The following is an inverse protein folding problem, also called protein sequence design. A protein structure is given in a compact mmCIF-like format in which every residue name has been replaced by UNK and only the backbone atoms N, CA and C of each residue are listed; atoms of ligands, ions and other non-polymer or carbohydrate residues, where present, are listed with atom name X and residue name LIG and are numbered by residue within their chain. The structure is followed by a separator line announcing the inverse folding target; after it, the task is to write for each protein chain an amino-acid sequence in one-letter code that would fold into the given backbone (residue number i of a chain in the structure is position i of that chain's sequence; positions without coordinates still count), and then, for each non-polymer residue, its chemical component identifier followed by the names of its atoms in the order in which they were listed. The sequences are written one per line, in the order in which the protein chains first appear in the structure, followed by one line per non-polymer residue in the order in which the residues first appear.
data_IF_118366943736
#
_entry.id   IF_118366943736
#
_cell.length_a   1.000
_cell.length_b   1.000
_cell.length_c   1.000
_cell.angle_alpha   90.00
_cell.angle_beta   90.00
_cell.angle_gamma   90.00
#
_symmetry.space_group_name_H-M   'P 1'
#
loop_
_entity.id
_entity.type
_entity.pdbx_description
1 polymer ?
#
# COMPACT_ATOMS: atom_id res chain seq x y z
N UNK A 1 -1.19 10.89 -6.96
CA UNK A 1 -2.38 11.38 -7.34
C UNK A 1 -3.49 11.42 -6.64
N UNK A 2 -4.31 12.65 -6.20
CA UNK A 2 -5.83 12.22 -5.27
C UNK A 2 -6.47 11.96 -6.20
N UNK A 3 -7.76 12.04 -5.72
CA UNK A 3 -8.93 10.49 -6.17
C UNK A 3 -9.65 11.24 -7.17
N UNK A 4 -9.43 12.50 -7.82
CA UNK A 4 -10.14 13.64 -8.25
C UNK A 4 -9.44 13.57 -10.01
N UNK A 5 -7.97 12.75 -9.49
CA UNK A 5 -6.84 13.38 -10.60
C UNK A 5 -6.54 15.05 -10.65
N UNK A 6 -6.67 15.54 -10.03
CA UNK A 6 -6.32 16.99 -9.97
C UNK A 6 -5.31 17.41 -9.53
N UNK A 7 -4.55 16.36 -8.37
CA UNK A 7 -2.99 17.25 -7.33
C UNK A 7 -2.78 16.12 -7.37
N UNK A 8 -1.17 16.41 -7.12
CA UNK A 8 -0.48 15.93 -7.08
C UNK A 8 0.33 15.89 -5.72
N UNK A 9 0.77 14.90 -4.69
CA UNK A 9 1.60 15.13 -3.64
C UNK A 9 2.78 14.24 -4.02
N UNK A 10 4.27 15.08 -3.46
CA UNK A 10 5.30 14.48 -3.55
C UNK A 10 6.05 14.51 -2.37
N UNK A 11 6.96 13.72 -2.19
CA UNK A 11 7.40 13.30 -0.91
C UNK A 11 9.25 13.41 -1.42
N UNK A 12 9.78 14.16 -0.86
CA UNK A 12 11.05 14.71 -0.80
C UNK A 12 11.94 14.24 -0.05
N UNK A 13 13.61 13.90 -0.21
CA UNK A 13 14.60 13.17 0.76
C UNK A 13 14.73 14.98 2.17
N UNK A 14 14.51 16.03 1.36
CA UNK A 14 14.73 17.43 1.62
C UNK A 14 13.75 17.67 2.90
N UNK A 15 12.86 16.46 3.53
CA UNK A 15 12.01 16.39 4.41
C UNK A 15 10.65 17.51 4.20
N UNK A 16 10.65 17.48 2.59
CA UNK A 16 9.76 18.87 2.32
C UNK A 16 8.15 17.84 1.52
N UNK A 17 6.71 17.96 1.72
CA UNK A 17 6.04 17.81 0.70
C UNK A 17 5.53 18.50 0.48
N UNK A 18 5.67 18.76 -1.34
CA UNK A 18 4.92 19.51 -2.00
C UNK A 18 3.41 18.94 -2.74
N UNK A 19 2.69 19.89 -3.03
CA UNK A 19 1.46 19.55 -3.39
C UNK A 19 0.88 20.64 -5.00
N UNK A 20 0.96 19.66 -5.66
CA UNK A 20 0.85 20.21 -7.45
C UNK A 20 -0.57 20.16 -7.68
N UNK A 21 -1.28 21.26 -8.40
CA UNK A 21 -2.37 21.12 -9.23
C UNK A 21 -2.03 21.11 -10.83
N UNK A 22 -2.42 20.21 -11.27
CA UNK A 22 -2.38 19.20 -11.89
C UNK A 22 -3.45 19.29 -13.22
N UNK A 23 -3.67 20.78 -13.92
CA UNK A 23 -4.54 21.10 -15.27
C UNK A 23 -4.23 21.08 -16.46
N UNK A 24 -5.21 20.36 -17.56
CA UNK A 24 -5.29 20.04 -18.63
C UNK A 24 -4.34 21.02 -19.73
N UNK A 25 -5.04 22.63 -19.37
CA UNK A 25 -5.09 23.73 -20.36
C UNK A 25 -3.64 24.50 -19.85
N UNK A 26 -3.04 24.33 -18.47
CA UNK A 26 -2.36 25.69 -18.04
C UNK A 26 -0.76 24.98 -17.45
N UNK A 27 -0.58 23.96 -17.59
CA UNK A 27 0.41 22.82 -17.03
C UNK A 27 0.30 22.72 -15.26
N UNK A 28 1.67 22.36 -14.80
CA UNK A 28 1.17 22.27 -13.59
C UNK A 28 1.73 23.79 -12.78
N UNK A 29 1.08 23.86 -11.64
CA UNK A 29 0.50 24.87 -10.70
C UNK A 29 1.31 24.33 -8.97
N UNK A 30 2.62 24.94 -8.84
CA UNK A 30 2.54 24.92 -6.99
C UNK A 30 1.69 25.05 -5.90
N UNK A 31 0.93 24.43 -5.47
CA UNK A 31 -0.39 24.64 -4.31
C UNK A 31 0.15 25.13 -3.04
N UNK A 32 0.88 24.28 -2.60
CA UNK A 32 1.29 23.80 -0.90
C UNK A 32 2.60 23.11 -1.21
N UNK A 33 3.24 23.59 0.07
CA UNK A 33 4.37 23.24 0.59
C UNK A 33 4.40 22.59 2.41
N UNK A 34 4.47 21.51 2.57
CA UNK A 34 4.09 21.23 3.78
C UNK A 34 5.55 20.59 4.44
N UNK A 35 5.75 21.14 5.75
CA UNK A 35 6.81 21.30 6.80
C UNK A 35 6.47 20.53 7.46
N UNK A 36 7.41 19.53 8.21
CA UNK A 36 7.10 18.47 9.54
C UNK A 36 7.99 17.75 10.08
N UNK A 37 8.17 17.03 8.96
CA UNK A 37 9.48 15.76 8.95
C UNK A 37 10.54 16.28 9.33
N UNK A 38 11.52 15.75 10.23
CA UNK A 38 12.90 16.04 10.32
C UNK A 38 14.01 15.04 9.39
N UNK A 39 13.56 14.48 8.79
CA UNK A 39 14.02 13.34 7.73
C UNK A 39 13.45 13.15 6.43
N UNK A 40 14.09 12.53 5.54
CA UNK A 40 13.55 12.50 4.21
C UNK A 40 11.94 11.72 4.92
N UNK A 41 11.29 12.02 3.41
CA UNK A 41 10.02 11.63 3.76
C UNK A 41 9.98 10.53 2.15
N UNK A 42 9.44 9.53 2.43
CA UNK A 42 9.18 8.24 1.82
C UNK A 42 8.37 7.90 1.00
N UNK A 43 7.22 8.55 1.49
CA UNK A 43 5.45 8.25 0.99
C UNK A 43 5.12 8.85 1.40
N UNK A 44 3.53 9.30 0.71
CA UNK A 44 2.78 10.37 0.95
C UNK A 44 1.32 9.24 -0.20
N UNK A 45 0.41 9.51 0.69
CA UNK A 45 -0.96 8.96 0.35
C UNK A 45 -2.14 9.78 0.40
N UNK A 46 -2.93 9.48 -0.57
CA UNK A 46 -4.65 10.55 0.14
C UNK A 46 -5.48 9.48 0.47
N UNK A 47 -6.07 10.01 1.33
CA UNK A 47 -6.97 9.11 2.54
C UNK A 47 -8.23 9.26 0.77
N UNK A 48 -9.12 8.94 1.35
CA UNK A 48 -10.21 8.80 0.41
C UNK A 48 -10.70 10.68 0.68
N UNK A 49 -11.92 10.56 -0.35
CA UNK A 49 -12.59 12.39 -0.08
C UNK A 49 -13.65 12.19 0.27
N UNK A 50 -14.44 11.07 0.87
CA UNK A 50 -15.04 10.61 2.07
C UNK A 50 -14.78 11.41 3.39
N UNK A 51 -13.66 11.57 3.39
CA UNK A 51 -13.08 12.00 4.86
C UNK A 51 -12.75 13.59 4.73
N UNK A 52 -13.16 14.20 3.70
CA UNK A 52 -12.36 15.43 3.41
C UNK A 52 -11.19 15.50 2.66
N UNK A 53 -10.21 16.35 2.36
CA UNK A 53 -9.12 16.49 2.08
C UNK A 53 -7.47 16.38 3.12
N UNK A 54 -7.40 14.99 2.83
CA UNK A 54 -6.29 14.23 4.09
C UNK A 54 -5.99 13.33 3.30
N UNK A 55 -4.31 14.01 3.82
CA UNK A 55 -3.00 13.44 3.38
C UNK A 55 -2.17 12.77 4.38
N UNK A 56 -1.79 11.61 4.38
CA UNK A 56 -1.05 10.87 5.02
C UNK A 56 0.70 11.08 4.41
N UNK A 57 1.63 11.39 5.49
CA UNK A 57 3.60 11.00 5.09
C UNK A 57 3.83 10.07 5.99
N UNK A 58 4.94 9.40 5.89
CA UNK A 58 5.49 8.76 6.69
C UNK A 58 7.21 8.97 6.13
N UNK A 59 8.09 9.07 7.02
CA UNK A 59 9.69 9.57 7.16
C UNK A 59 10.45 8.79 7.65
N UNK A 60 11.77 8.73 7.34
CA UNK A 60 13.17 8.49 8.10
C UNK A 60 13.15 8.45 9.60
N UNK A 61 12.57 9.65 9.60
CA UNK A 61 12.14 10.42 11.55
C UNK A 61 11.73 9.72 12.52
N UNK A 62 10.85 8.30 11.87
CA UNK A 62 9.93 7.37 12.64
C UNK A 62 8.84 7.89 12.63
N UNK A 63 8.88 9.01 12.18
CA UNK A 63 6.91 9.89 12.50
C UNK A 63 6.11 9.55 10.97
N UNK A 64 5.07 9.38 11.48
CA UNK A 64 3.48 9.19 10.36
C UNK A 64 2.59 11.26 10.91
N UNK A 65 2.59 11.25 9.83
CA UNK A 65 1.93 12.60 10.01
C UNK A 65 0.77 12.66 8.98
N UNK A 66 -0.38 13.34 9.53
CA UNK A 66 -1.60 13.43 8.80
C UNK A 66 -1.78 14.82 9.20
N UNK A 67 -2.18 15.14 7.53
CA UNK A 67 -1.86 16.18 7.46
C UNK A 67 -3.67 16.68 6.74
N UNK A 68 -4.43 17.51 7.31
CA UNK A 68 -5.58 17.76 6.81
C UNK A 68 -6.01 19.41 6.38
N UNK A 69 -6.31 19.57 5.09
CA UNK A 69 -6.46 21.04 3.99
C UNK A 69 -7.91 21.60 5.29
N UNK A 70 -7.61 22.67 5.76
CA UNK A 70 -8.12 23.92 6.46
C UNK A 70 -9.02 24.71 5.27
N UNK A 71 -8.40 25.82 4.91
CA UNK A 71 -9.05 26.80 3.97
C UNK A 71 -7.91 26.50 2.71
N UNK A 72 -8.51 27.02 1.34
CA UNK A 72 -7.78 26.58 -0.02
C UNK A 72 -6.36 26.46 0.41
N UNK A 73 -5.72 25.66 -0.13
CA UNK A 73 -4.40 25.35 0.30
C UNK A 73 -3.74 25.49 1.21
N UNK A 74 -4.22 25.69 2.27
CA UNK A 74 -4.14 25.82 3.74
C UNK A 74 -4.02 24.22 4.58
N UNK A 75 -2.91 23.78 5.03
CA UNK A 75 -2.64 22.68 5.20
C UNK A 75 -2.24 22.40 6.97
N UNK A 76 -2.57 21.86 7.80
CA UNK A 76 -2.69 22.00 9.10
C UNK A 76 -2.03 20.41 9.33
N UNK A 77 -0.79 19.93 10.24
CA UNK A 77 -0.80 18.84 10.78
C UNK A 77 -2.04 18.82 11.85
N UNK A 78 -2.74 17.82 11.58
CA UNK A 78 -4.01 17.47 12.06
C UNK A 78 -3.63 15.98 13.45
N UNK A 79 -2.81 15.76 12.85
CA UNK A 79 -2.03 14.66 13.92
C UNK A 79 -0.25 14.12 13.54
N UNK A 80 0.35 13.61 14.91
CA UNK A 80 1.73 13.27 14.53
C UNK A 80 1.39 11.77 15.42
N UNK A 81 2.08 10.78 14.69
CA UNK A 81 2.38 9.49 15.63
C UNK A 81 3.97 9.23 15.42
N UNK A 82 4.22 8.73 16.72
CA UNK A 82 5.48 8.50 16.82
C UNK A 82 5.63 7.12 17.61
N UNK A 83 4.99 6.46 16.54
CA UNK A 83 4.62 4.98 17.74
C UNK A 83 6.32 4.32 17.18
N UNK A 84 6.81 4.18 16.22
CA UNK A 84 8.23 3.80 15.72
C UNK A 84 9.30 4.46 15.97
N UNK A 85 10.28 3.52 16.27
CA UNK A 85 11.55 3.82 16.66
C UNK A 85 12.39 3.88 16.18
N UNK A 86 12.40 3.32 14.45
CA UNK A 86 13.00 3.26 13.09
C UNK A 86 12.38 3.97 11.79
N UNK A 87 13.04 4.12 11.27
CA UNK A 87 12.06 4.51 9.92
C UNK A 87 10.87 4.18 9.48
N UNK A 88 10.06 4.74 9.07
CA UNK A 88 8.79 4.71 8.66
C UNK A 88 8.66 4.95 6.92
N UNK A 89 8.71 3.45 6.62
CA UNK A 89 8.69 2.95 5.05
C UNK A 89 7.71 2.85 4.33
N UNK A 90 6.64 2.48 4.73
CA UNK A 90 5.35 2.31 3.73
C UNK A 90 3.97 2.67 4.76
N UNK A 91 2.96 3.06 4.06
CA UNK A 91 1.72 3.78 4.50
C UNK A 91 0.54 3.47 3.34
N UNK A 92 -0.34 3.02 3.95
CA UNK A 92 -1.16 2.44 3.24
C UNK A 92 -2.93 3.11 3.89
N UNK A 93 -3.77 3.63 3.16
CA UNK A 93 -5.18 3.91 3.89
C UNK A 93 -5.85 2.85 3.47
N UNK A 94 -7.09 2.07 4.59
CA UNK A 94 -7.38 1.14 4.17
C UNK A 94 -8.79 1.77 3.32
N UNK A 95 -9.59 0.47 2.68
CA UNK A 95 -10.63 0.95 2.06
C UNK A 95 -11.41 1.81 2.78
N UNK A 96 -12.40 2.83 1.93
CA UNK A 96 -13.22 3.93 2.93
C UNK A 96 -14.02 3.07 3.48
N UNK A 97 -14.85 1.56 3.36
CA UNK A 97 -15.90 1.02 3.68
C UNK A 97 -15.29 0.71 5.72
N UNK A 98 -14.44 0.50 5.71
CA UNK A 98 -13.39 0.06 6.99
C UNK A 98 -13.06 1.56 7.40
N UNK A 99 -13.91 2.77 7.33
CA UNK A 99 -13.23 3.91 8.13
C UNK A 99 -12.14 4.59 7.72
N UNK A 100 -11.76 5.76 8.12
CA UNK A 100 -10.36 6.36 8.01
C UNK A 100 -9.64 5.62 8.99
N UNK A 101 -8.82 4.49 8.29
CA UNK A 101 -7.64 3.82 9.12
C UNK A 101 -6.42 3.70 8.32
N UNK A 102 -4.95 3.93 8.78
CA UNK A 102 -3.83 3.60 7.81
C UNK A 102 -3.20 2.96 8.90
N UNK A 103 -2.52 1.90 7.62
CA UNK A 103 -1.73 1.02 8.19
C UNK A 103 0.30 1.34 7.79
N UNK A 104 1.35 1.37 8.35
CA UNK A 104 2.30 1.74 8.68
C UNK A 104 3.48 0.79 8.40
N UNK A 105 4.24 0.99 7.70
CA UNK A 105 5.40 -0.45 8.17
C UNK A 105 6.51 0.17 8.52
N UNK A 106 7.46 -0.25 9.21
CA UNK A 106 8.67 0.34 9.74
C UNK A 106 10.09 -0.41 9.72
N UNK A 107 11.30 -0.43 9.63
CA UNK A 107 12.43 -0.52 9.77
C UNK A 107 12.38 -1.19 10.74
N UNK A 108 11.67 -1.10 12.04
CA UNK A 108 11.74 -1.68 13.50
C UNK A 108 11.36 -3.12 13.52
N UNK A 109 10.54 -3.69 12.66
CA UNK A 109 10.23 -4.73 12.10
C UNK A 109 8.40 -4.85 12.53
N UNK A 110 7.78 -3.85 12.88
CA UNK A 110 6.72 -3.80 13.55
C UNK A 110 5.65 -2.90 12.12
N UNK A 111 4.50 -3.18 12.40
CA UNK A 111 3.30 -2.77 11.85
C UNK A 111 2.65 -1.81 12.46
N UNK A 112 1.92 -0.38 12.32
CA UNK A 112 1.23 0.26 13.16
C UNK A 112 -0.09 0.27 12.41
N UNK A 113 -1.10 0.25 13.26
CA UNK A 113 -2.89 0.27 12.23
C UNK A 113 -3.46 1.64 13.25
N UNK A 114 -3.44 2.40 12.61
CA UNK A 114 -4.40 3.79 12.99
C UNK A 114 -5.64 4.27 12.69
N UNK A 115 -6.47 3.86 13.45
CA UNK A 115 -7.84 4.02 13.24
C UNK A 115 -8.66 5.14 14.06
N UNK A 116 -9.02 6.15 13.55
CA UNK A 116 -9.55 7.21 13.46
C UNK A 116 -11.51 7.14 14.45
N UNK A 117 -11.23 7.78 15.50
CA UNK A 117 -12.68 7.90 16.34
C UNK A 117 -13.44 8.61 16.10
N UNK A 118 -14.58 8.67 16.36
CA UNK A 118 -15.81 9.97 16.22
C UNK A 118 -15.17 11.09 16.95
N UNK A 119 -14.61 10.79 17.96
CA UNK A 119 -14.66 11.66 18.95
C UNK A 119 -13.18 12.87 18.58
N UNK A 120 -12.42 12.61 17.31
CA UNK A 120 -11.16 12.71 16.66
C UNK A 120 -9.89 12.55 17.13
N UNK A 121 -9.99 10.93 18.28
CA UNK A 121 -8.74 10.32 18.81
C UNK A 121 -8.61 9.33 17.48
N UNK A 122 -7.58 9.00 18.10
CA UNK A 122 -6.86 7.52 17.70
C UNK A 122 -6.96 6.60 18.17
N UNK A 123 -7.39 5.33 17.33
CA UNK A 123 -7.12 4.40 18.02
C UNK A 123 -5.79 3.13 17.05
N UNK A 124 -4.71 2.80 17.85
CA UNK A 124 -3.24 2.54 17.68
C UNK A 124 -3.67 0.78 18.13
N UNK A 125 -3.54 -0.21 16.95
CA UNK A 125 -3.35 -1.10 17.06
C UNK A 125 -2.16 -1.71 16.11
N UNK A 126 -1.38 -2.72 16.86
CA UNK A 126 0.37 -3.18 16.11
C UNK A 126 0.14 -4.76 16.18
N UNK A 127 1.47 -5.30 14.81
CA UNK A 127 2.12 -6.28 14.76
C UNK A 127 2.92 -6.28 15.41
N UNK A 128 3.53 -6.51 16.55
CA UNK A 128 4.66 -6.92 16.79
C UNK A 128 5.38 -7.65 16.32
N UNK A 129 6.59 -7.42 15.41
CA UNK A 129 7.90 -8.09 15.15
C UNK A 129 6.99 -8.95 13.56
N UNK A 130 6.54 -8.45 12.77
CA UNK A 130 6.06 -8.51 11.73
C UNK A 130 6.89 -8.97 10.29
N UNK A 131 8.14 -8.24 10.51
CA UNK A 131 9.70 -8.27 9.42
C UNK A 131 10.45 -8.35 10.39
N UNK A 132 11.32 -8.93 11.15
CA UNK A 132 11.94 -8.76 12.28
C UNK A 132 13.10 -7.78 11.92
N UNK A 133 13.53 -8.05 10.69
CA UNK A 133 15.00 -7.25 10.01
C UNK A 133 13.65 -5.60 9.12
N UNK A 134 13.19 -5.60 9.34
CA UNK A 134 12.40 -4.53 8.67
C UNK A 134 11.53 -4.78 7.80
N UNK A 135 9.82 -3.95 8.09
CA UNK A 135 9.04 -3.85 7.45
C UNK A 135 9.37 -2.70 5.64
N UNK A 136 8.87 -3.14 4.50
CA UNK A 136 9.24 -2.83 3.55
C UNK A 136 7.89 -1.92 2.81
N UNK A 137 6.79 -2.70 2.80
CA UNK A 137 6.14 -2.03 2.09
C UNK A 137 4.43 -2.74 2.64
N UNK A 138 3.50 -2.18 2.75
CA UNK A 138 2.22 -2.69 3.19
C UNK A 138 1.32 -2.52 2.39
N UNK A 139 0.25 -3.23 2.45
CA UNK A 139 -1.04 -3.09 0.96
C UNK A 139 -2.30 -3.74 1.53
N UNK A 140 -3.59 -2.66 1.77
CA UNK A 140 -4.58 -3.41 2.21
C UNK A 140 -5.46 -4.54 0.97
N UNK A 141 -6.01 -5.67 1.98
CA UNK A 141 -7.34 -6.09 0.78
C UNK A 141 -7.90 -4.95 0.99
N UNK A 142 -8.85 -5.23 -0.61
CA UNK A 142 -10.63 -4.58 -0.65
C UNK A 142 -11.16 -5.46 0.32
N UNK A 143 -12.03 -4.45 1.13
CA UNK A 143 -13.36 -4.71 1.94
C UNK A 143 -14.08 -5.33 1.54
N UNK A 144 -14.22 -5.44 0.41
CA UNK A 144 -15.69 -6.35 0.01
C UNK A 144 -14.93 -8.04 0.15
N UNK A 145 -15.20 -9.25 1.28
CA UNK A 145 -14.77 -10.19 1.07
C UNK A 145 -14.77 -11.11 -0.18
N UNK A 146 -14.01 -11.98 -0.61
CA UNK A 146 -13.40 -12.88 -1.68
C UNK A 146 -15.38 -13.42 -1.85
N UNK A 147 -15.80 -13.55 -3.31
CA UNK A 147 -17.05 -14.38 -3.47
C UNK A 147 -18.28 -13.70 -2.67
N UNK A 148 -18.02 -12.46 -2.49
CA UNK A 148 -19.00 -11.88 -1.52
C UNK A 148 -20.61 -11.19 -2.92
N UNK A 149 -19.95 -11.14 -4.01
CA UNK A 149 -20.96 -11.09 -5.34
C UNK A 149 -21.96 -12.18 -5.64
N UNK A 150 -21.38 -13.87 -5.15
CA UNK A 150 -21.52 -14.98 -5.39
C UNK A 150 -22.39 -15.41 -3.87
N UNK A 151 -22.29 -14.60 -2.76
CA UNK A 151 -22.89 -15.36 -1.55
C UNK A 151 -24.33 -14.85 -1.65
N UNK A 152 -25.41 -14.64 -0.98
CA UNK A 152 -26.73 -14.65 -0.39
C UNK A 152 -26.68 -13.82 1.00
N UNK A 153 -25.16 -13.15 1.31
CA UNK A 153 -25.52 -12.58 2.90
C UNK A 153 -24.32 -11.44 2.70
N UNK A 154 -25.02 -10.04 3.35
CA UNK A 154 -23.87 -8.93 3.64
C UNK A 154 -23.03 -9.60 4.75
N UNK A 155 -21.54 -10.02 4.10
CA UNK A 155 -20.65 -10.75 5.13
C UNK A 155 -19.63 -8.72 5.71
N UNK A 156 -19.61 -9.01 6.97
CA UNK A 156 -18.93 -7.88 7.82
C UNK A 156 -17.77 -7.57 7.19
N UNK A 157 -17.67 -6.15 6.43
CA UNK A 157 -16.11 -6.33 5.85
C UNK A 157 -14.94 -6.46 6.88
N UNK A 158 -13.97 -7.43 6.30
CA UNK A 158 -12.99 -7.94 6.87
C UNK A 158 -12.03 -7.17 7.08
N UNK A 159 -10.80 -6.81 7.94
CA UNK A 159 -9.97 -6.03 7.70
C UNK A 159 -8.77 -7.14 7.85
N UNK A 160 -8.19 -7.24 6.36
CA UNK A 160 -7.05 -7.84 5.87
C UNK A 160 -5.83 -6.77 5.46
N UNK A 161 -4.50 -7.38 5.70
CA UNK A 161 -3.46 -6.58 4.57
C UNK A 161 -2.11 -7.14 4.79
N UNK A 162 -1.66 -7.20 3.73
CA UNK A 162 -0.63 -7.88 3.25
C UNK A 162 0.54 -6.56 3.40
N UNK A 163 2.07 -7.48 4.16
CA UNK A 163 3.26 -7.14 4.07
C UNK A 163 4.28 -7.74 3.71
N UNK A 164 5.20 -6.83 3.39
CA UNK A 164 6.40 -7.41 2.80
C UNK A 164 7.71 -7.47 3.58
N UNK A 165 8.91 -7.78 3.88
CA UNK A 165 9.73 -7.18 4.48
C UNK A 165 11.29 -7.46 3.78
N UNK A 166 12.59 -7.56 4.85
CA UNK A 166 14.05 -7.57 4.18
C UNK A 166 14.34 -8.62 4.92
N UNK A 167 13.36 -9.79 5.69
CA UNK A 167 13.36 -11.39 5.74
C UNK A 167 12.66 -12.19 4.35
N UNK A 168 12.69 -11.80 3.29
CA UNK A 168 12.54 -12.19 1.88
C UNK A 168 11.29 -12.75 1.84
N UNK A 169 10.26 -12.59 2.92
CA UNK A 169 8.70 -12.42 2.83
C UNK A 169 7.74 -12.06 2.62
N UNK A 170 6.52 -12.09 2.03
CA UNK A 170 5.40 -11.32 2.14
C UNK A 170 4.61 -12.67 3.14
N UNK A 171 3.41 -12.04 3.78
CA UNK A 171 2.98 -12.49 4.99
C UNK A 171 1.29 -11.69 4.67
N UNK A 172 0.28 -11.74 5.52
CA UNK A 172 -1.48 -11.81 5.47
C UNK A 172 -1.95 -11.86 6.66
N UNK A 173 -2.25 -10.75 7.08
CA UNK A 173 -2.87 -10.67 8.11
C UNK A 173 -4.24 -10.09 8.13
N UNK A 174 -4.99 -10.71 9.53
CA UNK A 174 -6.51 -10.59 9.34
C UNK A 174 -6.06 -10.55 11.02
N UNK A 175 -7.18 -8.95 11.09
CA UNK A 175 -7.90 -8.55 12.73
C UNK A 175 -9.10 -9.79 13.21
N UNK A 176 -8.84 -10.25 14.05
CA UNK A 176 -9.54 -10.93 14.71
C UNK A 176 -10.03 -10.53 16.38
N UNK A 177 -11.37 -10.26 16.41
CA UNK A 177 -11.35 -9.64 17.62
C UNK A 177 -10.66 -8.30 18.47
N UNK A 178 -10.11 -7.59 17.34
CA UNK A 178 -9.05 -6.28 17.74
C UNK A 178 -7.33 -6.80 17.83
N UNK A 179 -7.44 -8.42 17.61
CA UNK A 179 -5.88 -8.40 17.76
C UNK A 179 -5.50 -9.18 16.10
N UNK A 180 -4.20 -8.54 15.73
CA UNK A 180 -3.95 -8.93 14.07
C UNK A 180 -3.07 -10.41 14.36
N UNK A 181 -3.50 -11.37 13.88
CA UNK A 181 -2.93 -12.76 13.56
C UNK A 181 -2.60 -12.76 11.88
N UNK A 182 -1.49 -13.61 11.71
CA UNK A 182 -1.34 -14.10 10.62
C UNK A 182 -1.93 -15.24 10.07
N UNK A 183 -2.71 -14.39 9.16
CA UNK A 183 -3.86 -15.62 7.93
C UNK A 183 -3.54 -16.23 7.31
N UNK A 184 -1.59 -16.73 6.79
CA UNK A 184 -1.20 -17.25 6.34
C UNK A 184 -0.17 -18.08 6.96
N UNK A 185 0.05 -19.50 7.16
CA UNK A 185 1.05 -20.16 7.42
C UNK A 185 1.65 -20.93 6.75
N UNK A 186 2.79 -21.25 6.10
CA UNK A 186 3.78 -20.47 6.75
C UNK A 186 3.50 -19.08 5.88
N UNK A 187 4.64 -18.19 6.44
CA UNK A 187 4.49 -16.88 5.54
C UNK A 187 4.79 -17.66 3.63
N UNK A 188 4.54 -16.38 2.78
CA UNK A 188 4.79 -16.80 1.37
C UNK A 188 6.50 -16.90 1.02
N UNK A 189 7.32 -17.68 0.86
CA UNK A 189 8.34 -17.38 0.66
C UNK A 189 8.77 -18.38 -1.22
N UNK A 190 9.31 -17.57 -1.80
CA UNK A 190 9.33 -17.56 -3.07
C UNK A 190 11.07 -16.68 -3.19
N UNK A 191 10.80 -15.58 -2.99
CA UNK A 191 12.27 -14.75 -3.21
C UNK A 191 13.21 -15.06 -2.51
N UNK A 192 14.55 -14.38 -2.91
CA UNK A 192 15.80 -14.81 -2.63
C UNK A 192 16.19 -13.52 -1.50
N UNK A 193 15.55 -12.55 -2.10
CA UNK A 193 16.42 -11.25 -1.43
C UNK A 193 15.40 -10.09 -0.79
N UNK A 194 15.36 -9.28 -0.52
CA UNK A 194 14.41 -8.25 0.26
C UNK A 194 13.06 -7.77 -0.64
N UNK A 195 11.86 -8.15 -0.24
CA UNK A 195 10.91 -8.17 -0.66
C UNK A 195 10.67 -6.34 -0.57
N UNK A 196 10.73 -5.61 -1.45
CA UNK A 196 10.34 -4.13 -1.67
C UNK A 196 9.44 -3.48 -1.52
N UNK A 197 8.18 -4.37 -2.44
CA UNK A 197 6.93 -3.89 -2.59
C UNK A 197 6.18 -5.05 -2.71
N UNK A 198 4.84 -4.90 -1.95
CA UNK A 198 3.98 -5.12 -2.08
C UNK A 198 2.28 -5.01 -2.45
N UNK A 199 1.81 -5.18 -3.16
CA UNK A 199 0.35 -4.83 -3.61
C UNK A 199 -0.38 -5.82 -3.66
N UNK A 200 -1.88 -5.79 -2.82
CA UNK A 200 -3.26 -6.03 -3.06
C UNK A 200 -4.39 -5.80 -4.11
N UNK A 201 -4.59 -6.88 -5.09
CA UNK A 201 -5.26 -6.70 -6.43
C UNK A 201 -6.77 -6.24 -5.63
N UNK A 202 -7.60 -5.20 -6.49
CA UNK A 202 -8.49 -5.66 -6.02
C UNK A 202 -9.31 -6.44 -6.88
N UNK A 203 -10.50 -7.03 -6.30
CA UNK A 203 -10.83 -8.28 -6.72
C UNK A 203 -12.14 -7.85 -7.12
N UNK A 204 -12.85 -6.69 -6.96
CA UNK A 204 -14.88 -6.75 -7.62
C UNK A 204 -15.65 -7.41 -7.20
N UNK A 205 -15.35 -8.26 -5.89
CA UNK A 205 -16.37 -9.02 -5.19
C UNK A 205 -15.87 -10.35 -5.98
N UNK A 206 -15.04 -10.88 -6.93
CA UNK A 206 -14.68 -11.96 -7.07
C UNK A 206 -13.99 -13.10 -5.98
N UNK A 207 -14.14 -14.78 -6.19
CA UNK A 207 -13.68 -15.07 -5.07
C UNK A 207 -12.52 -15.44 -5.17
N UNK A 208 -11.24 -15.27 -6.33
CA UNK A 208 -10.03 -15.28 -6.30
C UNK A 208 -9.66 -13.69 -5.73
N UNK A 209 -8.42 -13.92 -4.40
CA UNK A 209 -7.42 -13.24 -4.37
C UNK A 209 -6.17 -13.38 -4.53
N UNK A 210 -5.83 -11.69 -5.52
CA UNK A 210 -4.66 -11.92 -6.20
C UNK A 210 -3.57 -10.79 -4.66
N UNK A 211 -1.96 -11.05 -5.58
CA UNK A 211 -1.47 -10.33 -4.56
C UNK A 211 -0.38 -10.57 -5.32
N UNK A 212 0.31 -8.88 -5.70
CA UNK A 212 1.79 -8.79 -6.26
C UNK A 212 2.97 -9.03 -5.23
N UNK A 213 4.27 -9.30 -5.32
CA UNK A 213 5.15 -8.71 -4.95
C UNK A 213 6.55 -8.82 -5.62
N UNK A 214 7.47 -7.68 -5.56
CA UNK A 214 8.59 -7.01 -6.07
C UNK A 214 9.87 -7.52 -5.15
N UNK A 215 10.79 -8.00 -5.77
CA UNK A 215 11.72 -8.15 -5.08
C UNK A 215 13.47 -7.50 -5.63
N UNK A 216 14.33 -7.26 -4.97
CA UNK A 216 15.63 -7.05 -5.21
C UNK A 216 16.42 -7.85 -6.03
N UNK A 217 15.51 -9.43 -5.65
CA UNK A 217 16.16 -10.21 -6.25
C UNK A 217 15.87 -10.53 -7.76
N UNK A 218 15.32 -9.44 -8.44
CA UNK A 218 14.87 -9.51 -9.76
C UNK A 218 13.31 -10.24 -9.99
N UNK A 219 12.51 -10.71 -9.20
CA UNK A 219 11.67 -11.17 -9.54
C UNK A 219 10.23 -10.35 -9.11
N UNK A 220 9.41 -11.09 -9.98
CA UNK A 220 7.97 -10.14 -9.72
C UNK A 220 7.21 -11.39 -9.28
N UNK A 221 6.54 -12.05 -8.20
CA UNK A 221 5.71 -13.09 -7.62
C UNK A 221 4.29 -12.85 -8.03
N UNK A 222 3.47 -13.38 -8.48
CA UNK A 222 1.62 -13.06 -7.91
C UNK A 222 1.41 -14.54 -7.07
N UNK A 223 1.01 -13.96 -6.49
CA UNK A 223 0.79 -15.19 -4.87
C UNK A 223 -1.12 -14.91 -5.48
N UNK A 224 -1.84 -15.88 -5.20
CA UNK A 224 -3.47 -16.58 -5.69
C UNK A 224 -3.88 -17.16 -4.72
N UNK A 225 -4.94 -16.78 -3.78
CA UNK A 225 -5.99 -17.75 -3.45
C UNK A 225 -7.00 -17.97 -3.82
N UNK A 226 -7.92 -19.18 -4.30
CA UNK A 226 -8.77 -19.31 -4.80
C UNK A 226 -10.24 -18.88 -4.02
N UNK A 227 -10.10 -19.19 -2.76
CA UNK A 227 -11.33 -18.93 -1.58
C UNK A 227 -10.85 -18.94 -0.43
N UNK A 228 -11.40 -17.79 0.20
CA UNK A 228 -10.71 -17.26 1.52
C UNK A 228 -10.68 -19.10 2.85
N UNK A 229 -9.24 -18.75 3.47
CA UNK A 229 -8.95 -19.63 4.09
C UNK A 229 -8.35 -21.24 3.56
N UNK A 230 -8.19 -20.96 1.82
CA UNK A 230 -7.39 -21.99 1.01
C UNK A 230 -5.58 -21.74 1.46
N UNK A 231 -4.71 -22.75 0.87
CA UNK A 231 -3.39 -22.05 0.67
C UNK A 231 -3.25 -21.27 -0.47
N UNK A 232 -2.68 -20.28 -0.30
CA UNK A 232 -1.78 -19.27 -1.05
C UNK A 232 -0.47 -19.83 -2.15
N UNK A 233 -0.78 -19.81 -3.54
CA UNK A 233 0.02 -20.50 -4.28
C UNK A 233 1.01 -19.33 -5.28
N UNK A 234 2.28 -19.41 -4.87
CA UNK A 234 2.90 -18.39 -5.79
C UNK A 234 3.37 -18.99 -7.28
N UNK A 235 3.71 -18.02 -7.92
CA UNK A 235 3.98 -18.36 -9.50
C UNK A 235 4.77 -16.56 -9.96
N UNK A 236 6.24 -17.55 -10.39
CA UNK A 236 6.81 -15.89 -10.85
C UNK A 236 6.42 -15.48 -12.13
N UNK A 237 5.74 -14.26 -11.94
CA UNK A 237 5.66 -13.66 -13.21
C UNK A 237 6.48 -13.70 -14.37
N UNK A 238 7.85 -12.72 -13.97
CA UNK A 238 9.16 -12.44 -14.82
C UNK A 238 10.37 -12.48 -14.11
N UNK A 239 11.26 -12.74 -14.70
CA UNK A 239 12.60 -12.36 -14.36
C UNK A 239 13.18 -11.39 -14.79
N UNK A 240 13.37 -10.03 -14.07
CA UNK A 240 13.97 -8.58 -14.92
C UNK A 240 15.22 -8.78 -14.94
N UNK A 241 15.95 -9.37 -14.21
CA UNK A 241 17.39 -9.78 -14.23
C UNK A 241 18.05 -8.39 -13.31
N UNK A 242 17.12 -7.37 -12.76
CA UNK A 242 17.31 -6.24 -12.27
C UNK A 242 16.92 -6.28 -11.11
N UNK A 243 17.00 -4.99 -10.15
CA UNK A 243 15.74 -5.29 -8.75
C UNK A 243 14.26 -4.58 -9.34
N UNK A 244 13.69 -4.99 -8.84
CA UNK A 244 11.98 -4.34 -8.77
C UNK A 244 11.91 -3.47 -7.58
N UNK A 245 11.33 -2.61 -8.11
CA UNK A 245 11.14 -1.55 -7.16
C UNK A 245 10.30 -1.20 -6.46
N UNK A 246 8.75 -1.10 -7.61
CA UNK A 246 7.54 -1.22 -7.23
C UNK A 246 6.83 -1.85 -7.98
N UNK A 247 5.52 -2.30 -7.43
CA UNK A 247 4.52 -2.70 -7.87
C UNK A 247 2.78 -2.25 -8.25
N UNK A 248 2.12 -2.07 -8.88
CA UNK A 248 0.70 -1.41 -8.87
C UNK A 248 -0.26 -1.78 -9.52
N UNK A 249 -1.40 -1.98 -9.04
CA UNK A 249 -2.49 -2.66 -9.97
C UNK A 249 -3.10 -1.25 -10.45
N UNK A 250 -4.42 -1.38 -11.15
CA UNK A 250 -5.07 -0.79 -12.28
C UNK A 250 -6.31 -0.77 -10.86
N UNK A 251 -7.15 0.13 -10.87
CA UNK A 251 -8.40 0.27 -10.12
C UNK A 251 -9.14 -1.64 -10.67
N UNK A 252 -9.44 -1.78 -11.81
CA UNK A 252 -9.92 -2.83 -12.06
C UNK A 252 -9.03 -4.00 -11.57
N UNK A 253 -8.07 -4.59 -11.13
CA UNK A 253 -7.46 -5.51 -10.77
C UNK A 253 -6.89 -6.52 -11.92
N UNK A 254 -7.21 -5.93 -13.04
CA UNK A 254 -6.54 -6.80 -14.42
C UNK A 254 -5.12 -6.32 -15.47
N UNK A 255 -4.59 -5.17 -14.85
CA UNK A 255 -3.18 -4.72 -15.13
C UNK A 255 -2.59 -4.46 -13.89
N UNK A 256 -1.36 -4.88 -13.96
CA UNK A 256 0.09 -5.29 -13.35
C UNK A 256 1.04 -4.09 -13.91
N UNK A 257 0.91 -2.89 -13.18
CA UNK A 257 2.75 -2.20 -13.58
C UNK A 257 3.77 -2.51 -12.72
N UNK A 258 5.09 -2.51 -13.44
CA UNK A 258 6.11 -2.93 -12.53
C UNK A 258 6.94 -2.14 -13.05
N UNK A 259 7.56 -1.62 -11.92
CA UNK A 259 8.60 -0.63 -12.00
C UNK A 259 10.40 -1.46 -11.54
N UNK A 260 11.04 -1.58 -12.88
CA UNK A 260 12.21 -2.26 -13.01
C UNK A 260 13.37 -0.95 -12.60
N UNK A 261 14.83 -1.39 -12.09
CA UNK A 261 16.05 -0.56 -11.90
C UNK A 261 16.66 -0.53 -13.38
N UNK A 262 15.86 -0.77 -14.33
CA UNK A 262 16.98 0.06 -15.56
C UNK A 262 16.14 0.83 -15.56
N UNK A 263 15.35 1.45 -15.13
CA UNK A 263 14.60 2.51 -15.37
C UNK A 263 12.65 2.55 -16.42
N UNK A 264 12.58 1.30 -16.85
CA UNK A 264 11.44 1.05 -17.34
C UNK A 264 10.25 0.66 -16.63
N UNK A 265 9.33 1.10 -16.85
CA UNK A 265 7.82 0.53 -16.36
C UNK A 265 7.00 -0.61 -17.54
N UNK A 266 6.75 -1.38 -17.09
CA UNK A 266 5.99 -2.57 -18.14
C UNK A 266 4.82 -2.88 -17.53
N UNK A 267 3.90 -2.75 -18.21
CA UNK A 267 2.44 -3.58 -17.86
C UNK A 267 2.41 -5.11 -18.23
N UNK A 268 1.61 -5.45 -17.30
CA UNK A 268 1.03 -7.01 -17.51
C UNK A 268 -0.29 -7.18 -17.34
N UNK A 269 -0.68 -8.10 -17.88
CA UNK A 269 -2.45 -8.88 -17.80
C UNK A 269 -2.18 -10.13 -18.08
N UNK A 270 -3.46 -10.93 -16.62
CA UNK A 270 -3.53 -12.23 -17.05
C UNK A 270 -4.32 -12.49 -18.22
N UNK A 271 -3.66 -13.45 -19.16
CA UNK A 271 -4.65 -13.87 -20.56
C UNK A 271 -5.87 -15.06 -19.73
N UNK A 272 -6.49 -15.31 -20.79
CA UNK A 272 -7.72 -16.65 -20.42
C UNK A 272 -7.23 -17.79 -20.25
N UNK A 273 -6.07 -18.43 -20.49
CA UNK A 273 -5.33 -19.33 -20.22
C UNK A 273 -4.66 -19.32 -18.44
N UNK A 274 -4.45 -18.05 -18.05
CA UNK A 274 -3.73 -17.98 -17.05
C UNK A 274 -2.78 -17.83 -16.84
N UNK A 275 -1.53 -17.33 -18.27
CA UNK A 275 -0.91 -17.27 -18.38
C UNK A 275 -0.58 -15.13 -18.47
N UNK A 276 0.70 -14.77 -17.27
CA UNK A 276 0.93 -13.49 -17.55
C UNK A 276 1.78 -12.85 -18.84
N UNK A 277 0.91 -12.50 -19.84
CA UNK A 277 1.51 -11.24 -20.86
C UNK A 277 1.93 -9.99 -20.72
N UNK A 278 3.00 -9.87 -20.99
CA UNK A 278 3.23 -8.05 -21.51
C UNK A 278 2.55 -7.62 -22.41
N UNK A 279 1.74 -6.66 -21.77
CA UNK A 279 1.08 -5.90 -22.98
C UNK A 279 1.81 -4.38 -23.45
N UNK A 280 2.41 -3.95 -22.90
CA UNK A 280 3.37 -2.65 -23.08
C UNK A 280 4.77 -2.38 -22.08
N UNK A 281 5.62 -1.48 -22.68
CA UNK A 281 6.61 -0.70 -21.89
C UNK A 281 5.94 0.92 -22.31
N UNK A 282 6.51 1.30 -20.80
CA UNK A 282 6.07 2.72 -20.42
C UNK A 282 7.09 3.09 -21.15
N UNK A 283 7.50 3.72 -22.38
CA UNK A 283 8.89 4.69 -22.66
C UNK A 283 8.56 5.95 -21.32
N UNK A 284 9.63 6.65 -20.95
CA UNK A 284 10.04 7.59 -19.90
C UNK A 284 9.41 9.03 -20.29
#
# INVERSE_FOLDING_TARGET
MDYYGKRVATASSDATIKIIGVNNNSGSQHLASLKGHKGPVWQVSWAHPKFGSILASCSYDGQVIIWKEGNQNEWLQAHIFNDHKSSVNSIAWAPHELGLCLACGSSDGNISVFTARADGGWDTTRIDQAHPVGVTSVSWAPAMAPGALVGSGLLDPVQKLASCGCDNTVKVWKLYNGTWKMDCFPALQMHNDWVRSVAWAPNLGLPKSTIASASQDGTVVIWTCAKEGEQWEGKVLNDFKTPVWSVSWSLTGNLLAVADGNNNVTLWKEAVDGQWQQVTVVEP
#
